data_IF_759085850191
#
_entry.id   IF_759085850191
#
_cell.length_a   1.000
_cell.length_b   1.000
_cell.length_c   1.000
_cell.angle_alpha   90.00
_cell.angle_beta   90.00
_cell.angle_gamma   90.00
#
_symmetry.space_group_name_H-M   'P 1'
#
loop_
_entity.id
_entity.type
_entity.pdbx_description
1 polymer ?
#
# COMPACT_ATOMS: atom_id res chain seq x y z
N UNK A 1 -44.80 52.69 20.53
CA UNK A 1 -44.48 51.86 21.76
C UNK A 1 -45.92 50.70 21.70
N UNK A 2 -45.58 49.34 21.11
CA UNK A 2 -46.22 48.51 22.50
C UNK A 2 -45.11 47.89 22.93
N UNK A 3 -45.97 47.04 23.95
CA UNK A 3 -45.43 45.85 24.67
C UNK A 3 -44.82 44.95 24.39
N UNK A 4 -43.75 44.25 25.07
CA UNK A 4 -42.61 43.29 24.87
C UNK A 4 -42.94 42.25 26.10
N UNK A 5 -43.73 41.21 26.23
CA UNK A 5 -44.34 40.56 27.03
C UNK A 5 -45.16 39.40 26.79
N UNK A 6 -44.48 38.34 26.31
CA UNK A 6 -44.64 36.58 26.65
C UNK A 6 -44.00 35.75 25.58
N UNK A 7 -42.98 34.86 26.15
CA UNK A 7 -42.58 34.08 25.43
C UNK A 7 -42.59 32.57 26.37
N UNK A 8 -42.97 31.43 25.91
CA UNK A 8 -43.10 30.34 26.98
C UNK A 8 -41.50 29.99 27.11
N UNK A 9 -41.40 29.56 28.43
CA UNK A 9 -40.45 29.06 29.11
C UNK A 9 -39.91 27.48 28.86
N UNK A 10 -39.06 27.21 28.15
CA UNK A 10 -38.67 25.62 27.76
C UNK A 10 -38.13 24.84 28.68
N UNK A 11 -38.67 24.10 29.26
CA UNK A 11 -37.69 23.16 30.30
C UNK A 11 -36.76 22.11 29.51
N UNK A 12 -36.14 22.07 30.30
CA UNK A 12 -34.97 21.21 30.22
C UNK A 12 -35.30 19.96 30.61
N UNK A 13 -35.33 19.19 30.15
CA UNK A 13 -35.21 17.72 30.45
C UNK A 13 -34.07 17.01 29.63
N UNK A 14 -32.73 16.46 30.58
CA UNK A 14 -31.44 16.04 29.69
C UNK A 14 -30.52 16.06 30.90
N UNK A 15 -30.83 15.15 31.93
CA UNK A 15 -30.21 14.61 32.50
C UNK A 15 -29.88 13.13 33.13
N UNK A 16 -30.31 12.28 32.17
CA UNK A 16 -30.66 11.07 32.54
C UNK A 16 -30.21 9.78 32.40
N UNK A 17 -29.23 10.36 30.88
CA UNK A 17 -29.28 9.28 29.98
C UNK A 17 -27.41 8.82 30.11
N UNK A 18 -26.70 8.86 31.24
CA UNK A 18 -25.21 8.99 30.77
C UNK A 18 -25.10 7.90 32.12
N UNK A 19 -25.39 7.39 32.82
CA UNK A 19 -24.67 6.52 33.77
C UNK A 19 -25.14 4.79 33.18
N UNK A 20 -26.63 4.74 31.88
CA UNK A 20 -27.28 3.89 31.70
C UNK A 20 -26.01 3.33 30.08
N UNK A 21 -25.57 3.89 30.00
CA UNK A 21 -24.09 4.32 28.76
C UNK A 21 -22.95 3.90 29.70
N UNK A 22 -22.50 4.00 30.81
CA UNK A 22 -21.33 3.55 31.06
C UNK A 22 -21.87 1.66 31.82
N UNK A 23 -22.76 1.74 32.61
CA UNK A 23 -22.62 0.50 32.96
C UNK A 23 -23.13 -0.73 31.68
N UNK A 24 -23.54 -0.46 30.28
CA UNK A 24 -23.31 -1.08 29.57
C UNK A 24 -21.88 -1.63 28.80
N UNK A 25 -21.25 -0.68 29.55
CA UNK A 25 -19.90 -0.72 29.00
C UNK A 25 -18.82 -1.33 29.74
N UNK A 26 -19.16 -1.66 30.98
CA UNK A 26 -18.61 -2.59 32.27
C UNK A 26 -19.04 -3.71 31.43
N UNK A 27 -20.47 -3.99 30.82
CA UNK A 27 -20.65 -5.60 31.11
C UNK A 27 -19.75 -5.91 29.93
N UNK A 28 -19.88 -5.99 28.40
CA UNK A 28 -19.35 -5.71 27.33
C UNK A 28 -18.31 -6.08 27.75
N UNK A 29 -16.71 -5.37 28.12
CA UNK A 29 -15.24 -5.00 28.39
C UNK A 29 -15.39 -6.72 29.43
N UNK A 30 -16.10 -7.12 30.44
CA UNK A 30 -15.99 -7.86 31.38
C UNK A 30 -16.29 -9.87 30.77
N UNK A 31 -16.85 -9.50 29.41
CA UNK A 31 -17.52 -10.79 27.94
C UNK A 31 -16.47 -11.14 27.54
N UNK A 32 -15.89 -9.47 26.60
CA UNK A 32 -14.30 -10.10 26.00
C UNK A 32 -13.39 -10.71 26.89
N UNK A 33 -12.89 -10.11 28.38
CA UNK A 33 -12.24 -10.74 29.11
C UNK A 33 -12.55 -11.97 29.45
N UNK A 34 -13.36 -12.98 29.43
CA UNK A 34 -13.91 -14.36 29.36
C UNK A 34 -13.50 -15.07 28.55
N UNK A 35 -13.91 -14.90 27.20
CA UNK A 35 -13.41 -15.33 25.89
C UNK A 35 -11.87 -15.69 26.04
N UNK A 36 -11.24 -14.29 25.96
CA UNK A 36 -9.75 -13.75 25.26
C UNK A 36 -8.95 -15.35 26.48
N UNK A 37 -9.86 -15.76 27.66
CA UNK A 37 -9.12 -16.88 28.20
C UNK A 37 -9.34 -17.83 28.64
N UNK A 38 -10.33 -18.31 27.42
CA UNK A 38 -10.48 -19.59 27.16
C UNK A 38 -9.51 -19.73 26.03
N UNK A 39 -9.34 -18.59 24.72
CA UNK A 39 -8.63 -19.14 23.36
C UNK A 39 -6.84 -19.38 23.92
N UNK A 40 -6.74 -19.04 25.35
CA UNK A 40 -5.60 -18.94 25.53
C UNK A 40 -5.11 -20.51 26.11
N UNK A 41 -6.02 -20.77 26.39
CA UNK A 41 -5.76 -22.48 27.26
C UNK A 41 -5.42 -23.66 25.83
N UNK A 42 -6.42 -23.29 24.85
CA UNK A 42 -6.35 -24.22 23.71
C UNK A 42 -5.12 -24.16 23.23
N UNK A 43 -4.45 -22.74 22.76
CA UNK A 43 -2.92 -22.50 22.10
C UNK A 43 -1.72 -23.48 22.96
N UNK A 44 -1.84 -23.42 24.29
CA UNK A 44 -0.47 -24.77 25.04
C UNK A 44 -0.94 -26.06 24.54
N UNK A 45 -2.07 -26.30 24.29
CA UNK A 45 -2.20 -27.91 24.44
C UNK A 45 -1.73 -27.89 22.90
N UNK A 46 -2.05 -27.52 21.78
CA UNK A 46 -1.14 -27.98 20.45
C UNK A 46 0.64 -27.76 20.62
N UNK A 47 0.99 -27.22 21.67
CA UNK A 47 2.36 -26.70 21.45
C UNK A 47 3.22 -28.11 22.20
N UNK A 48 2.63 -29.22 22.80
CA UNK A 48 2.72 -30.25 23.13
C UNK A 48 3.49 -31.60 21.94
N UNK A 49 2.91 -31.69 20.88
CA UNK A 49 2.92 -32.67 20.15
C UNK A 49 4.04 -32.50 18.84
N UNK A 50 4.80 -31.08 18.88
CA UNK A 50 5.44 -30.79 17.57
C UNK A 50 7.19 -31.18 18.08
N UNK A 51 7.63 -31.58 19.25
CA UNK A 51 8.80 -31.97 19.43
C UNK A 51 9.73 -33.17 18.91
N UNK A 52 9.18 -34.00 17.94
CA UNK A 52 9.60 -35.52 17.56
C UNK A 52 9.73 -35.10 15.92
N UNK A 53 10.39 -34.30 15.62
CA UNK A 53 11.64 -34.76 14.48
C UNK A 53 12.87 -34.55 14.14
N UNK A 54 13.78 -35.17 14.55
CA UNK A 54 15.30 -35.41 13.93
C UNK A 54 15.32 -34.88 12.84
N UNK A 55 15.89 -34.29 12.29
CA UNK A 55 16.85 -33.73 11.25
C UNK A 55 18.38 -34.34 11.05
N UNK A 56 18.21 -35.22 9.83
CA UNK A 56 19.35 -35.83 9.18
C UNK A 56 20.70 -34.57 8.41
N UNK A 57 21.49 -34.90 8.70
CA UNK A 57 22.61 -34.01 8.19
C UNK A 57 22.33 -34.54 7.09
N UNK A 58 22.92 -33.79 5.71
CA UNK A 58 23.28 -33.65 4.46
C UNK A 58 25.07 -34.01 4.29
N UNK A 59 25.23 -35.41 3.08
CA UNK A 59 26.49 -35.51 2.75
C UNK A 59 26.93 -34.45 1.95
N UNK A 60 28.48 -34.44 1.66
CA UNK A 60 29.00 -33.47 1.31
C UNK A 60 29.63 -33.86 -0.31
N UNK A 61 29.06 -32.81 -1.02
CA UNK A 61 29.42 -33.13 -2.94
C UNK A 61 31.14 -32.61 -2.50
N UNK A 62 31.62 -33.19 -3.77
CA UNK A 62 32.81 -33.44 -4.30
C UNK A 62 32.78 -32.41 -5.16
N UNK A 63 34.12 -31.42 -5.53
CA UNK A 63 34.23 -30.55 -6.59
C UNK A 63 34.47 -31.50 -7.72
N UNK A 64 33.67 -31.44 -9.41
CA UNK A 64 34.21 -31.78 -10.28
C UNK A 64 35.24 -30.42 -10.82
N UNK A 65 36.58 -30.91 -11.29
CA UNK A 65 37.10 -29.76 -12.04
C UNK A 65 36.70 -30.35 -13.81
N UNK A 66 37.09 -29.53 -14.21
CA UNK A 66 36.46 -28.91 -15.68
C UNK A 66 37.36 -28.10 -16.27
N UNK A 67 38.24 -29.15 -17.44
CA UNK A 67 38.96 -28.66 -18.35
C UNK A 67 39.11 -27.16 -19.45
N UNK A 68 39.51 -26.15 -19.38
CA UNK A 68 39.40 -25.39 -20.23
C UNK A 68 40.16 -25.23 -21.89
N UNK A 69 39.10 -25.52 -22.81
CA UNK A 69 38.81 -25.59 -24.25
C UNK A 69 38.99 -24.06 -24.90
N UNK A 70 39.81 -23.62 -25.51
CA UNK A 70 40.18 -22.26 -25.79
C UNK A 70 39.19 -22.76 -27.24
N UNK A 71 38.30 -22.25 -27.74
CA UNK A 71 38.21 -22.18 -29.28
C UNK A 71 37.89 -20.47 -29.91
N UNK A 72 38.46 -20.24 -30.80
CA UNK A 72 38.22 -18.76 -31.49
C UNK A 72 36.40 -18.64 -32.28
N UNK A 73 35.98 -17.57 -32.05
CA UNK A 73 34.66 -17.57 -32.29
C UNK A 73 34.75 -17.55 -34.16
N UNK A 74 33.93 -18.45 -34.85
CA UNK A 74 33.84 -18.08 -36.55
C UNK A 74 32.37 -17.10 -36.30
N UNK A 75 32.33 -15.83 -37.11
CA UNK A 75 31.51 -14.90 -37.08
C UNK A 75 30.37 -15.58 -37.92
N UNK A 76 29.16 -16.03 -37.62
CA UNK A 76 27.88 -16.73 -38.23
C UNK A 76 26.98 -15.53 -38.19
N UNK A 77 26.63 -15.12 -39.51
CA UNK A 77 25.65 -14.04 -39.32
C UNK A 77 24.26 -14.71 -39.16
N UNK A 78 23.85 -14.33 -38.28
CA UNK A 78 22.90 -14.25 -37.86
C UNK A 78 21.11 -13.87 -39.14
N UNK A 79 20.68 -15.12 -38.84
CA UNK A 79 19.04 -15.38 -39.87
C UNK A 79 18.34 -14.08 -39.56
N UNK A 80 17.77 -13.83 -40.02
CA UNK A 80 16.99 -12.47 -40.11
C UNK A 80 15.57 -13.30 -39.30
N UNK A 81 14.81 -12.94 -38.22
CA UNK A 81 13.93 -13.34 -37.62
C UNK A 81 12.61 -13.74 -38.51
N UNK A 82 11.66 -14.60 -38.35
CA UNK A 82 11.13 -14.64 -38.82
C UNK A 82 9.87 -13.73 -38.72
N UNK A 83 9.05 -12.91 -39.64
CA UNK A 83 8.06 -12.09 -39.94
C UNK A 83 6.49 -12.89 -38.43
N UNK A 84 6.62 -12.22 -37.42
CA UNK A 84 5.03 -12.72 -36.73
C UNK A 84 4.02 -12.78 -37.59
N UNK A 85 2.89 -13.44 -37.66
CA UNK A 85 1.85 -12.98 -38.32
C UNK A 85 1.17 -12.49 -37.36
N UNK A 86 0.42 -10.72 -38.27
CA UNK A 86 -0.20 -10.28 -37.25
C UNK A 86 -1.57 -11.04 -37.20
N UNK A 87 -1.82 -11.46 -35.66
CA UNK A 87 -2.64 -11.57 -35.02
C UNK A 87 -4.16 -11.14 -35.44
N UNK A 88 -5.32 -11.22 -36.17
CA UNK A 88 -6.06 -10.71 -36.02
C UNK A 88 -6.39 -9.84 -34.17
N UNK A 89 -6.67 -9.01 -33.66
CA UNK A 89 -6.54 -8.56 -32.77
C UNK A 89 -8.14 -8.42 -32.41
N UNK A 90 -8.62 -8.97 -31.01
CA UNK A 90 -10.38 -8.65 -31.19
C UNK A 90 -10.36 -7.33 -31.13
N UNK A 91 -11.83 -7.12 -31.47
CA UNK A 91 -12.46 -5.52 -31.50
C UNK A 91 -12.63 -5.01 -29.88
N UNK A 92 -12.46 -5.74 -28.59
CA UNK A 92 -12.42 -5.59 -27.76
C UNK A 92 -11.80 -4.12 -27.19
N UNK A 93 -12.43 -2.77 -27.38
CA UNK A 93 -11.79 -1.61 -27.05
C UNK A 93 -11.10 -1.73 -25.79
N UNK A 94 -10.67 -0.81 -25.65
CA UNK A 94 -10.34 -0.38 -24.23
C UNK A 94 -11.65 -0.22 -22.88
N UNK A 95 -10.88 -1.31 -22.23
CA UNK A 95 -12.01 -1.27 -21.31
C UNK A 95 -11.85 -0.26 -19.39
N UNK A 96 -12.11 -0.04 -18.88
CA UNK A 96 -12.16 0.66 -17.55
C UNK A 96 -12.20 -0.35 -16.38
N UNK A 97 -11.69 -0.89 -15.47
CA UNK A 97 -12.34 -1.26 -14.18
C UNK A 97 -11.83 -0.32 -12.85
N UNK A 98 -12.86 -0.60 -11.83
CA UNK A 98 -12.97 -0.28 -10.64
C UNK A 98 -13.09 -1.48 -9.38
N UNK A 99 -11.97 -1.95 -9.25
CA UNK A 99 -12.31 -3.61 -8.49
C UNK A 99 -12.93 -4.34 -9.59
N UNK A 100 -13.70 -5.20 -8.35
CA UNK A 100 -14.96 -5.63 -9.62
C UNK A 100 -15.86 -5.36 -10.66
N UNK A 101 -15.78 -3.88 -10.69
CA UNK A 101 -17.04 -3.43 -11.53
C UNK A 101 -15.77 -3.21 -13.26
N UNK A 102 -16.22 -3.63 -14.12
CA UNK A 102 -15.86 -3.43 -15.30
C UNK A 102 -16.79 -2.30 -16.57
N UNK A 103 -16.34 -1.64 -17.55
CA UNK A 103 -17.31 -0.69 -18.29
C UNK A 103 -15.95 -0.24 -19.41
N UNK A 104 -17.10 0.02 -20.36
CA UNK A 104 -16.49 0.59 -21.69
C UNK A 104 -15.93 2.22 -21.21
N UNK A 105 -13.89 2.06 -21.98
CA UNK A 105 -13.11 2.64 -21.20
C UNK A 105 -13.54 4.40 -22.30
N UNK A 106 -14.62 4.41 -23.25
CA UNK A 106 -14.83 5.83 -24.02
C UNK A 106 -15.81 6.14 -23.68
N UNK A 107 -16.67 5.41 -22.54
CA UNK A 107 -17.79 6.53 -21.87
C UNK A 107 -17.42 6.04 -20.03
N UNK A 108 -16.67 6.52 -19.57
CA UNK A 108 -16.75 6.68 -18.32
C UNK A 108 -17.44 8.10 -17.37
N UNK A 109 -18.76 7.46 -17.95
CA UNK A 109 -20.08 8.07 -17.33
C UNK A 109 -20.74 7.71 -16.21
N UNK A 110 -20.63 8.08 -15.22
CA UNK A 110 -20.71 7.36 -14.05
C UNK A 110 -22.11 7.13 -13.69
N UNK A 111 -23.35 8.19 -14.54
CA UNK A 111 -24.43 8.52 -14.60
C UNK A 111 -25.27 7.06 -15.62
N UNK A 112 -24.53 6.35 -16.12
CA UNK A 112 -24.93 5.11 -17.00
C UNK A 112 -25.48 4.16 -15.97
N UNK A 113 -25.34 4.24 -15.13
CA UNK A 113 -25.27 3.06 -14.01
C UNK A 113 -26.76 4.18 -13.35
N UNK A 114 -27.95 2.90 -12.79
CA UNK A 114 -29.01 3.36 -11.80
C UNK A 114 -28.17 3.80 -10.51
N UNK A 115 -28.88 4.74 -9.98
CA UNK A 115 -28.74 5.20 -8.30
C UNK A 115 -29.24 4.18 -7.55
N UNK A 116 -28.66 3.32 -6.54
CA UNK A 116 -28.83 2.70 -5.42
C UNK A 116 -29.44 3.70 -4.64
N UNK A 117 -30.91 3.07 -4.20
CA UNK A 117 -31.89 3.91 -3.15
C UNK A 117 -32.11 2.60 -1.67
N UNK A 118 -31.61 1.27 -2.29
CA UNK A 118 -31.86 0.99 -1.11
C UNK A 118 -31.13 1.21 0.30
N UNK A 119 -31.34 0.93 1.06
CA UNK A 119 -30.27 0.70 2.59
C UNK A 119 -29.30 -0.33 2.00
N UNK A 120 -28.14 0.17 3.22
CA UNK A 120 -26.26 -0.95 3.05
C UNK A 120 -27.27 -1.80 4.20
N UNK A 121 -27.35 -1.08 5.52
CA UNK A 121 -27.72 -1.77 6.72
C UNK A 121 -28.01 -3.15 6.86
N UNK A 122 -29.29 -3.17 5.83
CA UNK A 122 -29.91 -4.68 6.00
C UNK A 122 -29.27 -5.39 5.14
N UNK A 123 -28.54 -5.24 4.16
CA UNK A 123 -27.06 -6.09 3.02
C UNK A 123 -26.15 -6.28 3.94
N UNK A 124 -25.74 -5.58 5.43
CA UNK A 124 -24.20 -6.36 5.85
C UNK A 124 -24.96 -7.28 7.40
N UNK A 125 -24.29 -8.48 7.13
CA UNK A 125 -24.55 -9.80 7.94
C UNK A 125 -24.16 -9.37 9.09
N UNK A 126 -24.62 -10.06 10.31
CA UNK A 126 -24.23 -9.78 11.55
C UNK A 126 -22.99 -9.84 11.65
N UNK A 127 -22.08 -10.38 11.27
CA UNK A 127 -20.68 -10.90 11.33
C UNK A 127 -19.52 -9.88 10.49
N UNK A 128 -20.39 -9.27 9.85
CA UNK A 128 -19.47 -7.85 9.28
C UNK A 128 -20.47 -6.54 9.57
N UNK A 129 -21.13 -6.63 10.90
CA UNK A 129 -22.04 -5.37 11.43
C UNK A 129 -20.36 -4.41 12.39
N UNK A 130 -19.28 -5.26 12.56
CA UNK A 130 -18.85 -4.86 13.22
C UNK A 130 -17.76 -3.69 12.98
N UNK A 131 -17.06 -4.27 11.65
CA UNK A 131 -16.30 -3.46 10.44
C UNK A 131 -17.23 -2.52 9.72
N UNK A 132 -18.46 -2.64 9.46
CA UNK A 132 -19.23 -1.98 8.89
C UNK A 132 -20.00 -1.14 9.78
N UNK A 133 -19.87 -0.46 10.73
CA UNK A 133 -19.87 0.34 12.01
C UNK A 133 -18.44 1.38 11.65
N UNK A 134 -17.33 0.53 12.00
CA UNK A 134 -16.49 0.90 11.79
C UNK A 134 -16.26 1.77 10.49
N UNK A 135 -16.97 2.02 9.52
CA UNK A 135 -16.85 2.35 8.25
C UNK A 135 -18.03 3.15 7.33
N UNK A 136 -19.21 3.18 8.78
CA UNK A 136 -20.32 3.67 8.30
C UNK A 136 -20.22 5.56 7.58
N UNK A 137 -19.12 6.12 7.76
CA UNK A 137 -18.73 7.34 7.44
C UNK A 137 -18.65 7.52 6.55
N UNK A 138 -17.71 6.39 5.84
CA UNK A 138 -17.26 6.03 4.39
C UNK A 138 -18.14 5.81 3.74
N UNK A 139 -18.99 4.61 3.71
CA UNK A 139 -20.18 4.50 3.04
C UNK A 139 -21.25 5.48 2.88
N UNK A 140 -21.16 6.12 3.54
CA UNK A 140 -22.21 7.77 3.59
C UNK A 140 -21.73 8.73 2.45
N UNK A 141 -20.19 8.65 2.49
CA UNK A 141 -19.51 9.67 1.65
C UNK A 141 -19.70 9.32 0.02
N UNK A 142 -20.18 7.95 -0.24
CA UNK A 142 -20.47 7.71 -1.58
C UNK A 142 -21.37 7.81 -2.00
N UNK A 143 -22.23 8.54 -3.29
CA UNK A 143 -23.21 8.54 -4.00
C UNK A 143 -23.11 6.77 -4.81
N UNK A 144 -23.74 5.73 -4.20
CA UNK A 144 -23.65 4.29 -4.72
C UNK A 144 -24.91 4.28 -5.96
N UNK A 145 -23.98 3.47 -7.29
CA UNK A 145 -24.71 3.02 -8.30
C UNK A 145 -25.51 1.50 -8.14
N UNK A 146 -25.91 0.75 -8.86
CA UNK A 146 -26.19 -0.46 -9.30
C UNK A 146 -25.50 -0.54 -10.56
N UNK A 147 -24.61 -1.58 -10.56
CA UNK A 147 -23.77 -2.16 -11.46
C UNK A 147 -23.84 -3.55 -12.11
N UNK A 148 -24.60 -4.26 -11.36
CA UNK A 148 -25.05 -5.65 -11.46
C UNK A 148 -25.97 -5.76 -10.20
N UNK A 149 -27.75 -6.16 -10.65
CA UNK A 149 -28.41 -7.11 -9.62
C UNK A 149 -29.05 -8.23 -10.26
N UNK A 150 -28.62 -9.19 -9.31
CA UNK A 150 -29.35 -10.42 -10.26
C UNK A 150 -30.68 -11.04 -8.68
N UNK A 151 -31.46 -12.53 -8.32
CA UNK A 151 -31.66 -12.72 -7.47
C UNK A 151 -30.70 -13.36 -6.52
N UNK A 152 -29.25 -13.36 -6.63
CA UNK A 152 -28.03 -13.55 -5.26
C UNK A 152 -26.77 -12.60 -5.39
N UNK A 153 -26.74 -11.95 -6.31
CA UNK A 153 -25.72 -11.05 -5.88
C UNK A 153 -26.09 -9.47 -6.53
N UNK A 154 -25.58 -8.28 -5.89
CA UNK A 154 -25.74 -7.29 -6.43
C UNK A 154 -24.01 -6.42 -6.16
N UNK A 155 -23.54 -5.88 -7.01
CA UNK A 155 -23.00 -5.09 -7.66
C UNK A 155 -22.65 -3.25 -7.71
N UNK A 156 -22.07 -2.80 -6.25
CA UNK A 156 -22.40 -1.68 -6.39
C UNK A 156 -20.86 -0.80 -6.70
N UNK A 157 -21.60 0.14 -8.02
CA UNK A 157 -20.10 1.26 -7.52
C UNK A 157 -20.17 2.36 -7.11
N UNK A 158 -19.40 3.32 -6.40
CA UNK A 158 -19.30 4.24 -5.83
C UNK A 158 -18.64 5.56 -6.11
N UNK A 159 -19.67 6.37 -5.80
CA UNK A 159 -18.37 7.73 -6.55
C UNK A 159 -18.87 8.87 -5.34
N UNK A 160 -17.70 9.42 -4.50
CA UNK A 160 -17.49 10.67 -3.94
C UNK A 160 -18.20 11.77 -4.12
N UNK A 161 -19.21 12.08 -3.40
CA UNK A 161 -19.78 13.22 -3.14
C UNK A 161 -18.87 14.48 -3.31
N UNK A 162 -17.81 14.31 -2.20
CA UNK A 162 -17.03 15.81 -2.26
C UNK A 162 -15.63 15.34 -2.97
N UNK A 163 -14.92 15.91 -3.32
CA UNK A 163 -13.88 16.32 -4.24
C UNK A 163 -12.87 16.30 -2.79
N UNK A 164 -12.21 15.43 -2.17
CA UNK A 164 -11.58 15.44 -0.95
C UNK A 164 -10.11 15.47 -1.70
N UNK A 165 -8.65 16.07 -1.56
CA UNK A 165 -7.69 15.42 -2.05
C UNK A 165 -7.14 14.48 -1.28
N UNK A 166 -7.41 13.93 -0.20
CA UNK A 166 -6.75 12.66 0.17
C UNK A 166 -7.93 11.86 -0.18
N UNK A 167 -9.01 11.31 -0.35
CA UNK A 167 -9.61 10.14 -0.05
C UNK A 167 -9.88 9.80 -1.96
N UNK A 168 -9.96 7.89 -1.59
CA UNK A 168 -10.69 7.31 -3.05
C UNK A 168 -11.86 8.27 -4.05
N UNK A 169 -11.75 8.64 -4.94
CA UNK A 169 -12.88 9.25 -5.52
C UNK A 169 -13.40 8.16 -6.01
N UNK A 170 -13.23 6.91 -5.92
CA UNK A 170 -14.19 5.67 -6.51
C UNK A 170 -14.24 4.45 -5.29
N UNK A 171 -15.30 3.92 -5.27
CA UNK A 171 -15.43 2.62 -4.33
C UNK A 171 -16.23 1.42 -5.20
N UNK A 172 -16.10 0.28 -4.88
CA UNK A 172 -17.05 -0.63 -5.01
C UNK A 172 -17.43 -1.74 -3.98
N UNK A 173 -18.77 -2.06 -4.29
CA UNK A 173 -18.80 -3.18 -2.99
C UNK A 173 -19.64 -4.30 -3.91
N UNK A 174 -19.02 -5.65 -3.39
CA UNK A 174 -20.26 -6.71 -3.63
C UNK A 174 -20.96 -7.51 -2.65
N UNK A 175 -21.96 -7.72 -2.80
CA UNK A 175 -23.05 -8.57 -1.81
C UNK A 175 -23.06 -9.40 -2.57
N UNK A 176 -23.75 -10.65 -2.10
CA UNK A 176 -24.33 -11.65 -2.25
C UNK A 176 -25.29 -12.81 -1.33
N UNK A 177 -26.06 -13.35 -1.43
CA UNK A 177 -27.44 -13.73 -0.63
C UNK A 177 -26.90 -15.43 -0.65
N UNK A 178 -26.53 -15.33 1.01
CA UNK A 178 -25.93 -16.48 1.49
C UNK A 178 -27.50 -17.05 2.20
N UNK A 179 -27.17 -18.42 2.66
CA UNK A 179 -28.35 -19.13 3.76
C UNK A 179 -28.79 -18.20 5.10
N UNK A 180 -27.76 -16.71 5.36
CA UNK A 180 -28.44 -15.72 6.08
C UNK A 180 -29.11 -14.61 5.84
N UNK A 181 -29.09 -14.45 4.36
CA UNK A 181 -29.73 -13.71 3.82
C UNK A 181 -28.50 -12.56 2.95
N UNK A 182 -28.57 -11.75 2.78
CA UNK A 182 -27.37 -10.79 2.11
C UNK A 182 -26.52 -10.74 2.99
N UNK A 183 -24.96 -10.75 2.58
CA UNK A 183 -23.27 -10.60 2.65
C UNK A 183 -22.72 -10.13 2.23
N UNK A 184 -22.24 -8.87 2.05
CA UNK A 184 -21.00 -7.98 2.01
C UNK A 184 -19.46 -9.16 1.88
N UNK A 185 -19.37 -9.47 0.32
CA UNK A 185 -18.12 -10.09 -0.04
C UNK A 185 -17.12 -9.07 0.05
N UNK A 186 -16.69 -8.43 -0.90
CA UNK A 186 -15.94 -7.24 -0.46
C UNK A 186 -16.49 -6.02 -0.44
N UNK A 187 -16.22 -5.25 -0.21
CA UNK A 187 -15.82 -3.16 -0.48
C UNK A 187 -14.74 -2.46 -0.32
N UNK A 188 -14.76 -1.78 -0.68
CA UNK A 188 -13.65 -1.02 -0.97
C UNK A 188 -13.61 0.70 -1.80
N UNK A 189 -12.14 1.37 -1.32
CA UNK A 189 -11.92 2.21 -2.40
C UNK A 189 -10.59 1.69 -3.64
N UNK A 190 -11.47 2.40 -4.75
CA UNK A 190 -10.88 1.66 -5.94
C UNK A 190 -10.35 3.09 -6.67
N UNK A 191 -9.35 2.62 -7.74
CA UNK A 191 -8.89 3.45 -8.48
C UNK A 191 -9.74 3.03 -10.05
N UNK A 192 -10.12 3.88 -11.12
CA UNK A 192 -10.46 3.63 -12.73
C UNK A 192 -9.36 2.69 -12.88
N UNK A 193 -8.88 1.79 -13.42
CA UNK A 193 -8.00 1.07 -14.41
C UNK A 193 -8.30 0.94 -15.43
N UNK A 194 -7.16 1.10 -16.29
CA UNK A 194 -7.35 1.41 -17.97
C UNK A 194 -7.19 -0.34 -18.35
N UNK A 195 -7.73 -1.02 -18.91
CA UNK A 195 -7.24 -2.51 -19.38
C UNK A 195 -7.65 -3.03 -20.85
N UNK A 196 -7.42 -4.09 -20.55
CA UNK A 196 -8.38 -4.50 -22.17
C UNK A 196 -8.21 -6.31 -21.74
N UNK A 197 -9.26 -6.96 -22.33
CA UNK A 197 -9.18 -8.43 -22.37
C UNK A 197 -7.87 -9.02 -22.58
N UNK A 198 -6.83 -9.78 -21.73
CA UNK A 198 -5.68 -10.50 -21.96
C UNK A 198 -4.58 -9.23 -21.13
N UNK A 199 -4.76 -8.13 -21.47
CA UNK A 199 -3.97 -7.14 -20.88
C UNK A 199 -3.84 -6.40 -19.89
N UNK A 200 -3.16 -6.29 -18.76
CA UNK A 200 -3.43 -5.41 -17.64
C UNK A 200 -2.56 -4.06 -17.89
N UNK A 201 -2.65 -2.94 -17.20
CA UNK A 201 -2.55 -1.97 -16.88
C UNK A 201 -0.68 -1.63 -16.47
N UNK A 202 -0.26 -0.79 -17.24
CA UNK A 202 1.38 -0.86 -16.32
C UNK A 202 1.47 0.97 -16.31
N UNK A 203 2.26 1.31 -14.79
CA UNK A 203 2.26 2.67 -14.85
C UNK A 203 3.40 3.09 -15.23
N UNK A 204 3.69 4.17 -15.29
CA UNK A 204 4.54 4.94 -16.33
C UNK A 204 5.57 5.93 -15.47
N UNK A 205 6.70 6.30 -15.34
CA UNK A 205 7.67 7.24 -14.84
C UNK A 205 8.49 7.18 -15.99
N UNK A 206 9.17 8.94 -16.15
CA UNK A 206 10.02 9.05 -17.14
C UNK A 206 11.66 8.49 -16.66
N UNK A 207 11.84 7.54 -18.02
CA UNK A 207 13.57 7.40 -17.78
C UNK A 207 14.33 8.36 -18.00
N UNK A 208 15.05 8.79 -15.87
CA UNK A 208 16.28 9.73 -15.86
C UNK A 208 17.77 9.40 -16.67
N UNK A 209 18.11 8.58 -17.37
CA UNK A 209 18.72 8.57 -18.34
C UNK A 209 18.41 9.00 -19.36
N UNK A 210 17.30 8.85 -20.30
CA UNK A 210 17.61 9.71 -21.32
C UNK A 210 16.01 10.30 -20.85
N UNK A 211 16.17 11.75 -20.36
CA UNK A 211 14.98 13.06 -20.35
C UNK A 211 14.34 13.07 -21.73
N UNK A 212 13.43 13.60 -21.46
CA UNK A 212 12.87 14.47 -22.85
C UNK A 212 13.12 15.60 -22.68
N UNK A 213 12.65 15.79 -24.11
CA UNK A 213 13.42 17.36 -24.58
C UNK A 213 11.77 17.68 -25.35
N UNK A 214 11.92 18.67 -25.35
CA UNK A 214 10.25 19.89 -26.41
C UNK A 214 10.75 19.04 -27.83
N UNK A 215 12.14 19.21 -28.41
CA UNK A 215 11.83 18.83 -29.85
C UNK A 215 12.29 16.99 -30.16
N UNK A 216 12.18 16.53 -29.40
CA UNK A 216 11.85 14.73 -29.21
C UNK A 216 10.41 14.55 -29.86
N UNK A 217 10.30 13.28 -30.52
CA UNK A 217 9.28 13.16 -31.11
C UNK A 217 9.28 11.38 -30.42
N UNK A 218 9.76 11.06 -30.04
CA UNK A 218 10.02 9.62 -29.22
C UNK A 218 10.69 9.76 -27.79
N UNK A 219 10.12 9.30 -27.03
CA UNK A 219 9.76 9.00 -25.36
C UNK A 219 10.38 8.06 -24.88
N UNK A 220 11.61 7.89 -23.98
CA UNK A 220 11.99 7.42 -23.31
C UNK A 220 11.51 6.89 -21.78
N UNK A 221 10.49 5.97 -21.61
CA UNK A 221 9.68 5.83 -20.22
C UNK A 221 10.09 4.30 -19.46
N UNK A 222 10.07 4.16 -18.00
CA UNK A 222 10.14 3.05 -17.37
C UNK A 222 8.83 2.78 -17.19
N UNK A 223 8.05 1.64 -17.42
CA UNK A 223 7.12 0.99 -16.88
C UNK A 223 7.32 -0.40 -15.96
N UNK A 224 6.41 0.26 -14.93
CA UNK A 224 5.66 -0.78 -13.87
C UNK A 224 4.33 -1.86 -14.02
N UNK A 225 4.68 -2.87 -14.37
CA UNK A 225 2.92 -3.88 -14.57
C UNK A 225 2.43 -3.78 -13.58
N UNK A 226 0.95 -2.82 -13.51
CA UNK A 226 0.19 -3.40 -12.22
C UNK A 226 -0.75 -4.75 -12.32
N UNK A 227 -1.04 -5.39 -13.37
CA UNK A 227 -1.35 -6.79 -13.11
C UNK A 227 -0.68 -7.87 -12.14
N UNK A 228 -0.99 -8.81 -11.77
CA UNK A 228 -0.35 -9.67 -11.36
C UNK A 228 0.61 -10.79 -11.96
N UNK A 229 2.04 -11.05 -12.05
CA UNK A 229 2.64 -11.74 -12.61
C UNK A 229 3.83 -12.11 -11.99
N UNK A 230 3.55 -12.47 -11.11
CA UNK A 230 4.20 -13.27 -10.03
C UNK A 230 5.56 -12.42 -9.91
N UNK A 231 6.38 -11.19 -9.86
CA UNK A 231 7.06 -10.41 -9.51
C UNK A 231 8.08 -10.12 -11.13
N UNK A 232 7.65 -10.97 -12.26
CA UNK A 232 8.22 -11.45 -13.09
C UNK A 232 8.20 -9.87 -14.57
N UNK A 233 9.47 -9.80 -15.06
CA UNK A 233 9.23 -8.59 -16.08
C UNK A 233 8.44 -9.16 -17.11
N UNK A 234 8.19 -8.28 -18.41
CA UNK A 234 7.40 -8.51 -19.30
C UNK A 234 8.19 -9.08 -20.71
N UNK A 235 9.18 -10.01 -20.08
CA UNK A 235 9.68 -10.58 -21.35
C UNK A 235 9.23 -11.29 -22.10
N UNK A 236 9.32 -11.21 -23.43
CA UNK A 236 8.30 -12.17 -24.39
C UNK A 236 7.08 -11.92 -24.38
N UNK A 237 6.39 -11.07 -23.51
CA UNK A 237 4.92 -10.46 -23.53
C UNK A 237 4.76 -9.47 -24.33
N UNK A 238 3.74 -9.10 -25.36
CA UNK A 238 3.39 -8.18 -25.74
C UNK A 238 3.11 -6.86 -24.86
N UNK A 239 3.44 -5.75 -25.15
CA UNK A 239 3.36 -3.95 -24.32
C UNK A 239 3.25 -3.16 -25.50
N UNK A 240 2.17 -2.91 -25.33
CA UNK A 240 1.14 -1.71 -26.22
C UNK A 240 0.67 -0.42 -25.36
N UNK A 241 1.80 0.67 -25.88
CA UNK A 241 1.26 1.67 -25.42
C UNK A 241 0.10 2.52 -26.55
N UNK A 242 -0.52 3.16 -25.71
CA UNK A 242 -1.51 3.70 -26.50
C UNK A 242 -1.57 5.38 -26.28
N UNK A 243 -1.27 6.25 -26.95
CA UNK A 243 -0.82 7.52 -27.33
C UNK A 243 -2.12 8.08 -27.76
N UNK A 244 -2.59 9.01 -26.52
CA UNK A 244 -3.60 10.21 -27.29
C UNK A 244 -2.62 11.14 -27.12
N UNK A 245 -2.72 12.04 -28.48
CA UNK A 245 -2.42 13.75 -28.19
C UNK A 245 -2.71 14.69 -28.31
N UNK A 246 -2.90 15.77 -27.37
CA UNK A 246 -3.54 17.43 -27.45
C UNK A 246 -2.63 18.18 -27.96
N UNK A 247 -2.80 19.53 -27.98
CA UNK A 247 -2.29 20.68 -27.90
C UNK A 247 -1.68 21.05 -26.76
N UNK A 248 -1.78 20.25 -25.51
CA UNK A 248 -1.14 20.64 -23.98
C UNK A 248 -0.62 19.39 -23.19
N UNK A 249 -0.98 18.26 -23.92
CA UNK A 249 -0.78 16.97 -23.35
C UNK A 249 -0.84 15.77 -24.04
N UNK A 250 0.26 15.30 -23.69
CA UNK A 250 0.38 13.38 -24.06
C UNK A 250 -0.13 12.41 -23.20
N UNK A 251 -1.36 11.91 -23.00
CA UNK A 251 -1.98 10.68 -22.43
C UNK A 251 -1.12 9.40 -22.96
N UNK A 252 -0.65 8.82 -22.27
CA UNK A 252 -0.19 7.39 -22.23
C UNK A 252 -0.76 6.46 -21.77
N UNK A 253 -1.76 5.12 -22.21
CA UNK A 253 -2.16 4.19 -21.36
C UNK A 253 -0.66 3.31 -22.05
N UNK A 254 0.12 2.96 -21.09
CA UNK A 254 0.58 1.64 -21.32
C UNK A 254 0.24 0.02 -20.69
N UNK A 255 -0.28 -0.93 -21.45
CA UNK A 255 -1.00 -2.26 -21.69
C UNK A 255 0.23 -3.70 -21.71
N UNK A 256 0.11 -4.17 -20.94
CA UNK A 256 1.14 -5.18 -21.03
C UNK A 256 0.21 -6.96 -20.67
N UNK A 257 0.09 -7.70 -22.06
CA UNK A 257 -0.24 -8.72 -22.15
C UNK A 257 0.01 -9.63 -20.67
N UNK A 258 -1.05 -10.10 -20.19
CA UNK A 258 -1.35 -11.00 -19.00
C UNK A 258 -0.75 -12.58 -19.27
N UNK A 259 0.66 -12.97 -18.32
CA UNK A 259 1.01 -14.07 -18.28
C UNK A 259 -0.02 -15.14 -18.22
N UNK A 260 0.38 -16.51 -18.59
CA UNK A 260 -0.82 -17.52 -18.46
C UNK A 260 -0.68 -18.19 -17.26
N UNK A 261 -1.96 -18.67 -16.90
CA UNK A 261 -2.41 -19.82 -15.64
C UNK A 261 -2.00 -18.41 -14.37
N UNK A 262 -2.00 -18.80 -13.06
CA UNK A 262 -2.66 -18.07 -11.84
C UNK A 262 -1.43 -17.27 -11.84
N UNK A 263 -1.36 -16.39 -11.36
CA UNK A 263 -0.12 -15.68 -10.74
C UNK A 263 -0.35 -14.91 -9.13
N UNK A 264 0.81 -14.71 -8.33
CA UNK A 264 0.81 -14.07 -7.55
C UNK A 264 0.89 -12.39 -7.59
N UNK A 265 0.72 -11.77 -7.04
CA UNK A 265 0.96 -9.91 -6.94
C UNK A 265 2.23 -9.60 -6.23
N UNK A 266 3.28 -10.44 -6.27
CA UNK A 266 4.26 -9.10 -6.13
C UNK A 266 4.89 -8.04 -7.07
N UNK A 267 4.76 -6.59 -6.65
CA UNK A 267 5.22 -5.99 -7.42
C UNK A 267 6.34 -6.36 -8.58
N UNK A 268 6.24 -6.06 -9.88
CA UNK A 268 7.14 -6.30 -10.76
C UNK A 268 8.08 -5.19 -11.13
N UNK A 269 10.05 -5.69 -11.62
CA UNK A 269 10.59 -5.07 -11.93
C UNK A 269 10.24 -3.86 -12.86
N UNK A 270 11.04 -2.77 -12.51
CA UNK A 270 10.76 -1.73 -13.87
C UNK A 270 11.24 -2.12 -14.84
N UNK A 271 9.90 -1.85 -16.04
CA UNK A 271 11.17 -2.53 -17.86
C UNK A 271 11.00 -0.90 -18.68
N UNK A 272 11.91 -1.05 -19.86
CA UNK A 272 11.89 0.38 -20.44
C UNK A 272 11.17 0.29 -21.58
N UNK A 273 10.63 1.42 -21.57
CA UNK A 273 9.69 1.00 -22.93
C UNK A 273 9.38 2.70 -23.59
N UNK A 274 9.77 2.51 -25.16
CA UNK A 274 9.91 3.72 -26.40
C UNK A 274 8.29 3.77 -26.58
N UNK A 275 8.22 5.37 -26.33
CA UNK A 275 6.69 5.86 -26.82
C UNK A 275 6.92 7.04 -28.06
N UNK A 276 6.15 6.61 -29.50
CA UNK A 276 6.76 7.26 -30.32
C UNK A 276 5.43 8.64 -30.79
N UNK A 277 5.48 9.62 -30.72
CA UNK A 277 4.53 11.05 -30.64
C UNK A 277 4.65 11.52 -32.83
N UNK A 278 3.63 11.83 -32.64
CA UNK A 278 3.33 12.00 -33.69
C UNK A 278 4.05 13.66 -34.41
N UNK A 279 4.08 14.17 -33.29
CA UNK A 279 4.43 15.58 -33.66
C UNK A 279 5.90 16.04 -32.03
N UNK A 280 6.48 17.07 -32.37
CA UNK A 280 7.57 17.34 -31.34
C UNK A 280 7.00 17.18 -29.76
N UNK A 281 7.60 16.94 -28.86
CA UNK A 281 7.08 17.34 -27.95
C UNK A 281 6.12 18.65 -27.18
N UNK A 282 7.17 19.36 -27.19
CA UNK A 282 7.30 20.94 -26.96
C UNK A 282 6.78 21.20 -25.67
N UNK A 283 5.71 22.11 -25.34
CA UNK A 283 5.56 22.50 -23.90
C UNK A 283 4.35 21.47 -23.38
N UNK A 284 4.16 20.25 -23.91
CA UNK A 284 2.70 19.55 -23.63
C UNK A 284 3.62 18.66 -22.40
N UNK A 285 2.85 18.35 -21.39
CA UNK A 285 3.05 17.40 -20.36
C UNK A 285 2.77 16.30 -20.41
N UNK A 286 3.84 15.43 -19.99
CA UNK A 286 3.28 13.78 -20.37
C UNK A 286 2.80 13.24 -18.79
N UNK A 287 1.66 12.47 -19.27
CA UNK A 287 0.59 11.77 -18.32
C UNK A 287 0.49 10.79 -18.27
N UNK A 288 0.36 9.46 -17.21
CA UNK A 288 0.00 8.27 -17.28
C UNK A 288 -1.87 8.52 -17.14
N UNK A 289 -2.09 8.00 -18.09
CA UNK A 289 -3.08 7.53 -18.51
C UNK A 289 -3.95 6.07 -17.96
N UNK A 290 -2.93 5.57 -17.52
CA UNK A 290 -3.51 3.74 -16.84
C UNK A 290 -4.57 3.59 -15.98
N UNK A 291 -4.38 5.07 -15.00
CA UNK A 291 -5.54 5.18 -13.96
C UNK A 291 -5.79 6.52 -14.21
N UNK A 292 -7.23 6.71 -13.28
CA UNK A 292 -7.76 7.61 -13.40
C UNK A 292 -7.69 7.77 -11.75
N UNK A 293 -7.84 9.17 -10.81
CA UNK A 293 -7.06 10.54 -11.91
C UNK A 293 -5.98 10.38 -12.50
N UNK A 294 -5.75 10.91 -13.52
CA UNK A 294 -4.80 10.84 -14.88
C UNK A 294 -3.59 11.69 -13.77
N UNK A 295 -2.41 10.85 -13.91
CA UNK A 295 -1.19 11.00 -13.20
C UNK A 295 -0.08 12.24 -14.27
N UNK A 296 0.07 13.23 -13.65
CA UNK A 296 0.90 14.12 -14.27
C UNK A 296 2.57 13.72 -13.88
N UNK A 297 3.39 13.26 -15.18
CA UNK A 297 4.74 12.96 -14.99
C UNK A 297 5.94 14.30 -15.22
N UNK A 298 6.11 14.40 -14.22
CA UNK A 298 7.10 15.66 -13.52
C UNK A 298 8.63 15.41 -13.86
N UNK A 299 9.16 16.38 -15.27
CA UNK A 299 10.16 16.43 -15.30
C UNK A 299 10.71 17.84 -15.16
N UNK A 300 12.13 18.47 -14.78
CA UNK A 300 12.87 17.15 -14.00
C UNK A 300 12.14 16.41 -12.86
N UNK A 301 13.05 15.25 -12.61
CA UNK A 301 12.26 14.50 -10.95
C UNK A 301 12.37 15.71 -10.23
N UNK A 302 11.47 15.54 -9.70
CA UNK A 302 11.51 16.29 -8.21
C UNK A 302 12.57 15.79 -7.60
N UNK A 303 13.49 16.52 -6.67
CA UNK A 303 14.44 16.16 -5.99
C UNK A 303 14.10 14.98 -5.07
N UNK A 304 14.69 13.56 -5.74
CA UNK A 304 13.73 12.45 -4.69
C UNK A 304 13.58 13.10 -3.10
N UNK A 305 12.80 13.04 -2.91
CA UNK A 305 12.26 13.17 -1.27
C UNK A 305 13.44 12.12 -0.54
N UNK A 306 14.70 13.10 -0.10
CA UNK A 306 15.76 11.58 0.28
C UNK A 306 14.96 11.55 1.61
N UNK A 307 14.85 10.16 2.27
CA UNK A 307 14.22 9.37 2.83
C UNK A 307 15.00 8.61 3.10
N UNK A 308 14.98 8.30 5.11
CA UNK A 308 15.26 7.76 5.73
C UNK A 308 14.42 6.49 5.88
N UNK A 309 14.57 5.35 5.73
CA UNK A 309 13.81 4.60 6.06
C UNK A 309 14.42 3.96 7.69
N UNK A 310 13.43 4.05 8.98
CA UNK A 310 14.10 3.17 9.91
C UNK A 310 13.48 1.90 9.44
N UNK A 311 14.49 0.72 10.44
CA UNK A 311 13.88 -0.38 10.57
C UNK A 311 14.15 -1.15 12.24
N UNK A 312 13.43 -1.82 13.20
CA UNK A 312 13.89 -2.50 13.72
C UNK A 312 14.31 -3.80 13.73
N UNK A 313 14.92 -4.48 14.12
CA UNK A 313 15.10 -5.90 14.62
C UNK A 313 15.57 -6.72 15.64
N UNK A 314 15.87 -7.90 16.07
CA UNK A 314 16.10 -8.63 17.40
C UNK A 314 14.84 -8.96 18.13
N UNK A 315 15.34 -9.08 19.56
CA UNK A 315 14.86 -9.76 20.28
C UNK A 315 13.76 -8.51 20.91
N UNK A 316 12.90 -9.28 21.01
CA UNK A 316 11.17 -8.40 22.07
C UNK A 316 12.31 -8.01 23.22
N UNK A 317 12.15 -6.69 23.66
CA UNK A 317 12.41 -6.53 24.99
C UNK A 317 11.69 -7.24 26.22
N UNK A 318 12.54 -7.26 26.68
CA UNK A 318 12.22 -8.21 28.12
C UNK A 318 11.15 -7.59 28.81
N UNK A 319 10.53 -8.27 29.86
CA UNK A 319 8.94 -7.61 30.31
C UNK A 319 9.85 -6.91 31.44
N UNK A 320 8.80 -5.40 31.09
CA UNK A 320 9.21 -4.46 31.65
C UNK A 320 10.74 -3.45 31.82
N UNK A 321 10.74 -3.42 30.18
CA UNK A 321 11.69 -3.00 29.57
C UNK A 321 10.44 -2.94 27.92
N UNK A 322 11.57 -1.52 27.67
CA UNK A 322 10.88 -1.17 26.04
C UNK A 322 12.16 -0.71 25.35
N UNK A 323 12.71 -0.90 23.72
CA UNK A 323 13.25 -0.34 23.22
C UNK A 323 12.69 0.49 22.64
N UNK A 324 14.09 1.63 22.61
CA UNK A 324 14.19 3.13 21.72
C UNK A 324 14.49 3.52 20.75
N UNK A 325 14.16 3.59 20.01
CA UNK A 325 14.60 4.55 18.97
C UNK A 325 14.67 6.17 18.78
N UNK A 326 15.25 6.85 18.64
CA UNK A 326 15.50 8.29 19.08
C UNK A 326 15.69 9.24 17.44
N UNK A 327 15.40 9.99 17.43
CA UNK A 327 16.27 10.70 15.94
C UNK A 327 15.86 12.64 16.19
N UNK A 328 17.22 13.01 16.25
CA UNK A 328 17.41 14.61 16.38
C UNK A 328 17.93 15.15 14.94
N UNK A 329 17.32 16.72 15.15
CA UNK A 329 18.17 17.34 14.15
C UNK A 329 16.62 17.98 13.89
N UNK A 330 16.28 18.68 12.43
CA UNK A 330 15.68 19.43 11.95
C UNK A 330 14.24 19.06 12.57
N UNK A 331 14.47 17.67 12.59
CA UNK A 331 12.93 16.89 12.91
C UNK A 331 13.42 15.80 14.04
N UNK A 332 12.70 16.25 15.21
CA UNK A 332 13.36 15.28 16.41
C UNK A 332 11.81 14.09 16.86
N UNK A 333 12.02 12.91 17.26
CA UNK A 333 11.22 12.27 17.28
C UNK A 333 11.46 11.00 18.50
N UNK A 334 10.76 10.33 18.93
CA UNK A 334 11.04 9.02 19.29
C UNK A 334 10.28 7.86 18.81
N UNK A 335 10.71 6.36 19.11
CA UNK A 335 9.12 5.28 18.87
C UNK A 335 10.07 4.43 20.25
N UNK A 336 8.81 4.11 20.92
CA UNK A 336 9.11 3.22 22.27
C UNK A 336 8.68 2.26 21.55
N UNK A 337 9.01 0.93 21.49
CA UNK A 337 8.41 -0.67 21.15
C UNK A 337 8.11 -0.84 22.45
N UNK A 338 7.48 -1.59 23.05
CA UNK A 338 7.22 -2.81 24.60
C UNK A 338 7.35 -4.08 23.39
N UNK A 339 6.77 -5.56 24.51
CA UNK A 339 6.43 -6.59 24.23
C UNK A 339 5.94 -7.30 23.37
N UNK A 340 4.52 -6.25 23.94
CA UNK A 340 3.85 -6.85 23.13
C UNK A 340 3.35 -5.66 21.79
N UNK A 341 3.95 -5.25 21.57
CA UNK A 341 4.46 -4.34 19.83
C UNK A 341 5.17 -5.36 19.29
N UNK A 342 6.38 -5.48 19.85
CA UNK A 342 7.23 -6.15 18.95
C UNK A 342 7.49 -7.25 17.88
N UNK A 343 7.94 -7.52 17.04
CA UNK A 343 7.60 -8.78 15.85
C UNK A 343 9.06 -8.90 15.88
N UNK A 344 9.40 -10.31 15.65
CA UNK A 344 10.19 -10.72 15.50
C UNK A 344 11.42 -10.73 14.14
N UNK A 345 10.39 -10.50 12.75
CA UNK A 345 11.21 -9.97 11.39
C UNK A 345 10.98 -8.09 11.70
N UNK A 346 12.29 -8.12 10.90
CA UNK A 346 12.52 -7.02 10.69
C UNK A 346 11.11 -5.37 10.30
N UNK A 347 10.75 -4.83 11.71
CA UNK A 347 9.33 -4.15 11.02
C UNK A 347 10.18 -2.56 10.73
N UNK A 348 9.52 -2.68 10.00
CA UNK A 348 9.49 -0.85 9.28
C UNK A 348 8.74 0.16 10.33
N UNK A 349 9.72 0.72 11.05
CA UNK A 349 9.22 1.92 11.85
C UNK A 349 8.84 2.69 11.32
N UNK A 350 9.32 3.27 10.38
CA UNK A 350 8.63 4.64 9.80
C UNK A 350 9.94 5.73 8.82
N UNK A 351 9.31 6.13 7.76
CA UNK A 351 10.19 6.88 6.75
C UNK A 351 9.84 8.14 6.78
N UNK A 352 10.97 9.24 6.72
CA UNK A 352 11.08 10.68 6.85
C UNK A 352 11.75 11.32 5.76
N UNK A 353 11.40 12.19 5.77
CA UNK A 353 12.46 13.30 5.01
C UNK A 353 13.33 13.57 6.21
N UNK A 354 14.78 13.46 5.18
CA UNK A 354 15.53 13.66 6.24
C UNK A 354 16.43 15.13 5.21
N UNK A 355 16.37 16.37 5.53
CA UNK A 355 16.59 17.72 5.04
C UNK A 355 18.02 18.32 5.41
N UNK A 356 18.40 17.35 6.73
CA UNK A 356 19.39 17.89 6.89
C UNK A 356 20.70 16.73 7.51
N UNK A 357 21.36 17.06 8.43
CA UNK A 357 22.08 16.04 9.35
C UNK A 357 21.18 15.50 10.49
N UNK A 358 21.16 14.04 10.47
CA UNK A 358 20.12 13.71 12.23
C UNK A 358 21.21 12.79 12.78
N UNK A 359 21.00 12.57 14.29
CA UNK A 359 21.66 11.96 15.02
C UNK A 359 20.43 11.04 15.72
N UNK A 360 20.64 9.58 14.99
CA UNK A 360 20.03 8.33 15.58
C UNK A 360 20.49 7.54 16.47
N UNK A 361 19.78 7.40 17.57
CA UNK A 361 20.41 6.85 18.87
C UNK A 361 18.90 5.34 19.12
N UNK A 362 19.60 4.07 19.72
CA UNK A 362 18.97 3.26 19.93
C UNK A 362 19.50 2.84 21.19
N UNK A 363 18.21 2.24 22.08
CA UNK A 363 18.76 2.13 23.42
C UNK A 363 17.40 1.08 24.38
N UNK A 364 17.87 0.85 25.27
CA UNK A 364 16.59 0.00 26.30
C UNK A 364 15.98 0.98 27.20
N UNK A 365 14.78 0.89 27.51
CA UNK A 365 14.31 1.54 28.60
C UNK A 365 13.87 0.42 29.88
N UNK A 366 13.49 1.35 31.04
CA UNK A 366 12.40 0.76 31.53
C UNK A 366 11.10 1.16 31.90
N UNK A 367 10.35 0.02 31.74
CA UNK A 367 8.90 0.91 31.73
C UNK A 367 7.97 -0.40 32.94
N UNK A 368 7.99 0.41 34.11
CA UNK A 368 7.57 -0.41 35.45
C UNK A 368 5.89 0.29 35.47
N UNK A 369 5.82 -0.05 36.59
CA UNK A 369 3.94 0.71 36.80
C UNK A 369 4.52 1.71 37.03
N UNK A 370 5.34 2.64 37.55
CA UNK A 370 5.47 3.70 38.09
C UNK A 370 5.97 4.66 36.60
N UNK A 371 6.36 4.61 35.96
CA UNK A 371 6.88 5.02 34.95
C UNK A 371 6.22 5.03 33.45
N UNK A 372 5.36 3.92 33.30
CA UNK A 372 4.71 3.38 32.15
C UNK A 372 5.05 3.44 31.07
N UNK A 373 4.51 3.16 30.04
CA UNK A 373 5.20 3.00 28.75
C UNK A 373 4.56 3.43 27.46
N UNK A 374 4.53 5.17 27.66
CA UNK A 374 3.60 6.25 26.76
C UNK A 374 3.94 5.61 24.96
N UNK A 375 3.39 5.08 24.35
CA UNK A 375 2.99 4.68 22.54
C UNK A 375 4.09 5.80 22.18
N UNK A 376 4.02 7.58 22.14
CA UNK A 376 4.40 8.23 21.99
C UNK A 376 4.93 9.12 22.58
N UNK A 377 6.43 10.17 22.29
CA UNK A 377 7.01 10.81 23.52
C UNK A 377 7.10 11.68 22.55
N UNK A 378 7.00 13.52 23.36
CA UNK A 378 7.25 14.64 22.89
C UNK A 378 8.92 14.73 22.81
N UNK A 379 9.76 15.39 21.89
CA UNK A 379 10.95 16.00 21.86
C UNK A 379 11.69 15.87 23.32
N UNK A 380 10.60 16.53 24.26
CA UNK A 380 11.69 17.24 25.44
C UNK A 380 11.42 16.12 26.36
N UNK A 381 10.73 15.21 26.63
CA UNK A 381 10.45 13.97 27.29
C UNK A 381 11.46 12.97 27.17
N UNK A 382 12.11 12.69 25.77
CA UNK A 382 12.83 11.86 25.54
C UNK A 382 13.71 11.66 26.51
N UNK A 383 15.03 12.80 26.79
CA UNK A 383 16.10 12.97 27.51
C UNK A 383 15.56 12.83 29.33
N UNK A 384 14.53 12.55 29.48
CA UNK A 384 14.10 12.01 31.01
C UNK A 384 13.87 10.38 31.33
N UNK A 385 14.38 9.75 29.64
CA UNK A 385 14.14 8.31 29.50
C UNK A 385 15.41 7.95 30.74
N UNK A 386 14.95 6.79 31.69
CA UNK A 386 16.23 5.97 32.34
C UNK A 386 16.88 5.23 30.73
N UNK A 387 18.28 5.16 30.64
CA UNK A 387 18.74 4.23 29.75
C UNK A 387 19.31 3.10 30.21
N UNK A 388 19.20 1.60 30.04
CA UNK A 388 19.62 0.45 30.45
C UNK A 388 20.45 0.11 29.87
N UNK A 389 21.58 -0.41 29.69
CA UNK A 389 22.86 -0.67 28.90
C UNK A 389 23.11 0.35 27.76
N UNK A 390 24.28 -0.28 27.03
CA UNK A 390 24.34 1.11 26.07
C UNK A 390 23.67 0.99 24.81
N UNK A 391 24.07 2.74 24.67
CA UNK A 391 23.19 3.41 23.62
C UNK A 391 24.03 3.45 22.27
N UNK A 392 23.50 2.71 21.37
CA UNK A 392 24.03 2.38 19.89
C UNK A 392 24.05 4.11 19.06
N UNK A 393 24.18 4.95 18.97
CA UNK A 393 24.37 6.25 17.54
C UNK A 393 24.95 6.46 17.09
N UNK A 394 24.52 7.01 15.96
CA UNK A 394 24.54 7.34 14.39
C UNK A 394 24.49 8.36 14.22
N UNK A 395 25.46 9.47 13.33
CA UNK A 395 25.09 10.46 12.70
C UNK A 395 25.21 10.43 11.05
N UNK A 396 23.57 10.47 10.68
CA UNK A 396 23.05 10.50 9.78
C UNK A 396 23.59 12.07 8.95
N UNK A 397 24.34 12.04 8.09
CA UNK A 397 24.48 13.44 6.58
C UNK A 397 23.77 12.86 5.72
N UNK A 398 22.47 13.45 5.32
CA UNK A 398 21.73 13.29 4.26
C UNK A 398 22.60 13.58 2.94
N UNK A 399 23.08 12.25 1.73
CA UNK A 399 23.83 12.19 0.68
C UNK A 399 22.73 12.64 -0.60
N UNK A 400 22.65 13.98 -1.02
CA UNK A 400 21.94 13.66 -2.47
C UNK A 400 21.58 12.73 -3.36
N UNK A 401 20.45 12.40 -3.33
CA UNK A 401 20.32 11.37 -4.35
C UNK A 401 19.91 9.85 -3.38
N UNK A 402 20.51 9.83 -2.12
CA UNK A 402 20.57 8.65 -1.65
C UNK A 402 19.46 7.83 -0.72
N UNK A 403 19.04 6.93 -0.89
CA UNK A 403 17.91 6.56 -0.39
C UNK A 403 18.75 5.81 0.62
N UNK A 404 18.22 6.10 2.37
CA UNK A 404 19.48 5.20 3.39
C UNK A 404 17.97 4.11 3.79
N UNK A 405 18.39 2.94 3.75
CA UNK A 405 17.85 2.24 4.93
C UNK A 405 18.62 1.56 6.08
N UNK A 406 18.86 2.18 7.69
CA UNK A 406 19.09 1.69 8.67
C UNK A 406 18.05 1.00 9.82
N UNK A 407 18.92 -0.27 9.80
CA UNK A 407 18.15 -1.38 11.05
C UNK A 407 19.08 -1.18 12.33
N UNK A 408 18.27 -1.01 12.91
CA UNK A 408 18.70 -0.63 14.33
C UNK A 408 18.24 -1.99 15.22
N UNK A 409 19.72 -2.86 15.35
CA UNK A 409 19.30 -4.27 15.74
C UNK A 409 19.63 -4.43 17.44
N UNK A 410 18.13 -4.26 18.33
CA UNK A 410 18.27 -4.87 19.43
C UNK A 410 18.59 -6.48 20.05
N UNK A 411 19.61 -6.05 20.94
CA UNK A 411 19.50 -7.51 22.20
C UNK A 411 19.33 -7.27 23.24
N UNK A 412 19.16 -8.15 24.06
CA UNK A 412 18.77 -7.95 25.48
C UNK A 412 18.83 -6.87 25.79
N UNK A 413 19.65 -6.00 26.53
CA UNK A 413 20.62 -4.73 26.74
C UNK A 413 21.26 -4.15 26.20
N UNK A 414 21.25 -4.35 24.76
CA UNK A 414 22.27 -3.71 23.90
C UNK A 414 21.87 -3.58 22.21
N UNK A 415 22.15 -2.69 21.27
CA UNK A 415 21.72 -2.45 20.04
C UNK A 415 22.87 -1.89 19.16
N UNK A 416 22.83 -2.25 17.60
CA UNK A 416 23.99 -1.96 16.91
C UNK A 416 23.13 -1.01 15.54
N UNK A 417 23.63 -0.82 15.09
CA UNK A 417 23.13 0.20 13.81
C UNK A 417 24.26 0.12 12.71
N UNK A 418 22.98 -0.71 11.98
CA UNK A 418 23.72 -0.90 10.70
C UNK A 418 23.04 -0.14 9.56
N UNK A 419 23.80 0.32 8.56
CA UNK A 419 23.21 1.17 7.72
C UNK A 419 23.11 0.50 5.95
N UNK A 420 22.74 0.56 5.16
CA UNK A 420 22.61 -0.15 3.98
C UNK A 420 21.94 1.00 3.29
N UNK A 421 23.03 1.40 1.98
CA UNK A 421 22.42 2.37 1.13
C UNK A 421 21.58 1.89 0.22
N UNK A 422 20.05 2.24 0.30
CA UNK A 422 19.33 1.96 -1.05
C UNK A 422 19.79 2.07 -2.26
N UNK A 423 19.89 1.30 -3.15
CA UNK A 423 20.23 1.76 -4.96
C UNK A 423 19.07 2.11 -5.45
N UNK A 424 18.83 3.14 -5.84
CA UNK A 424 17.55 4.29 -6.46
C UNK A 424 16.60 2.92 -7.03
N UNK A 425 15.68 2.85 -6.31
CA UNK A 425 14.41 1.68 -6.28
C UNK A 425 13.49 2.55 -7.47
#
# INVERSE_FOLDING_TARGET
MPNRDSLPKRERTGEGNRDTMNQRLRIVKKEVRMRMSRLLALSVAVAIVAAACEVAEPPNAGTPDVPSTTRSPTVSTAPAPPSVPSTTIDRSGPTAACGLVEFDASSIDLRLFESFTGEIDPLIGEEAQEEYLLSRDWWASFDWSVVESTDTALLLFGQTRELHDKEPLFANARFELGDEGWQAVSWGGCRIEMGRAGFGPASITINPEDPPNPDTTSLSLLAIEGACASGQAPIDREIIPVVVESEMAVDITTLVASPPGSQTCPLGPRFPITVQLSTELGDRVIRDAASYPVGELVWPLPPEDLFLALLTAGNPPAPGTANVVTWSGEQSGALLFGPDGWNTDPTFIQRFKAPGPMVISGFVTLCDETVGCPEELEPGEIKAIPRIGPECTLVYTPTPGQNIIMTIRFGDLSCAIDVKIGGVG
#
